data_IF_279947127941
#
_entry.id   IF_279947127941
#
_cell.length_a   1.000
_cell.length_b   1.000
_cell.length_c   1.000
_cell.angle_alpha   90.00
_cell.angle_beta   90.00
_cell.angle_gamma   90.00
#
_symmetry.space_group_name_H-M   'P 1'
#
loop_
_entity.id
_entity.type
_entity.pdbx_description
1 polymer ?
#
# COMPACT_ATOMS: atom_id res chain seq x y z
N UNK A 1 13.47 7.80 -8.18
CA UNK A 1 13.34 7.23 -7.55
C UNK A 1 13.20 6.63 -6.34
N UNK A 2 11.80 6.40 -5.69
CA UNK A 2 11.72 5.82 -4.17
C UNK A 2 11.65 4.86 -4.03
N UNK A 3 11.66 4.40 -2.83
CA UNK A 3 11.83 3.09 -2.41
C UNK A 3 11.33 3.55 -0.34
N UNK A 4 11.07 2.16 -0.47
CA UNK A 4 10.39 1.97 0.99
C UNK A 4 9.75 0.76 1.35
N UNK A 5 9.82 0.09 2.54
CA UNK A 5 9.46 -1.03 2.82
C UNK A 5 8.04 -1.11 3.70
N UNK A 6 7.03 -1.38 3.29
CA UNK A 6 5.87 -1.80 4.93
C UNK A 6 5.63 -2.98 4.77
N UNK A 7 5.58 -3.37 6.31
CA UNK A 7 5.00 -4.33 6.86
C UNK A 7 3.52 -4.87 6.55
N UNK A 8 3.20 -5.65 6.50
CA UNK A 8 1.66 -5.94 6.76
C UNK A 8 1.54 -6.33 7.73
N UNK A 9 0.33 -5.84 8.84
CA UNK A 9 -0.34 -5.78 9.91
C UNK A 9 -1.55 -5.95 9.97
N UNK A 10 -2.30 -6.32 8.91
CA UNK A 10 -3.82 -6.77 8.76
C UNK A 10 -3.69 -8.36 8.68
N UNK A 11 -4.71 -8.64 9.72
CA UNK A 11 -4.51 -10.30 9.72
C UNK A 11 -4.80 -11.23 8.50
N UNK A 12 -5.69 -10.27 7.98
CA UNK A 12 -6.31 -10.82 6.34
C UNK A 12 -5.30 -10.71 5.89
N UNK A 13 -4.04 -9.86 5.23
CA UNK A 13 -3.27 -9.33 4.82
C UNK A 13 -3.96 -9.13 3.66
N UNK A 14 -3.19 -9.06 2.33
CA UNK A 14 -3.79 -8.75 0.72
C UNK A 14 -5.04 -9.74 0.35
N UNK A 15 -5.64 -9.10 0.38
CA UNK A 15 -7.18 -9.64 -0.32
C UNK A 15 -7.86 -8.81 -1.49
N UNK A 16 -9.14 -9.00 -2.32
CA UNK A 16 -8.99 -8.03 -3.42
C UNK A 16 -10.04 -6.72 -2.84
N UNK A 17 -10.05 -6.22 -1.26
CA UNK A 17 -10.39 -4.71 -0.95
C UNK A 17 -8.85 -4.40 -1.25
N UNK A 18 -8.20 -4.42 -0.36
CA UNK A 18 -6.99 -3.31 0.01
C UNK A 18 -6.09 -3.56 -2.18
N UNK A 19 -6.15 -5.07 -1.97
CA UNK A 19 -5.35 -4.65 -3.81
C UNK A 19 -6.15 -3.50 -4.26
N UNK A 20 -7.59 -3.31 -4.41
CA UNK A 20 -7.89 -2.52 -5.53
C UNK A 20 -7.57 -0.95 -4.74
N UNK A 21 -8.16 -0.89 -3.56
CA UNK A 21 -7.06 0.46 -3.13
C UNK A 21 -6.24 1.05 -3.54
N UNK A 22 -4.86 -0.23 -3.63
CA UNK A 22 -3.87 0.25 -4.13
C UNK A 22 -3.37 0.24 -5.34
N UNK A 23 -4.37 -0.58 -6.24
CA UNK A 23 -4.19 -0.14 -7.55
C UNK A 23 -5.06 1.17 -8.04
N UNK A 24 -5.68 1.17 -7.02
CA UNK A 24 -6.70 2.68 -7.38
C UNK A 24 -5.72 3.69 -7.20
N UNK A 25 -5.29 3.80 -6.24
CA UNK A 25 -4.28 4.79 -5.78
C UNK A 25 -2.75 5.12 -6.80
N UNK A 26 -2.34 3.79 -7.46
CA UNK A 26 -1.34 3.90 -8.36
C UNK A 26 -1.54 4.15 -9.69
N UNK A 27 -2.82 4.35 -10.23
CA UNK A 27 -3.52 4.68 -11.35
C UNK A 27 -3.44 6.11 -11.23
N UNK A 28 -3.66 7.23 -10.34
CA UNK A 28 -3.45 8.30 -10.04
C UNK A 28 -2.05 8.96 -10.75
N UNK A 29 -0.88 8.00 -10.59
CA UNK A 29 0.31 8.79 -11.07
C UNK A 29 0.69 8.24 -12.03
N UNK A 30 1.78 9.26 -12.71
CA UNK A 30 2.28 8.58 -14.27
C UNK A 30 3.82 7.62 -13.41
N UNK A 31 3.95 8.04 -12.92
CA UNK A 31 5.35 7.45 -12.31
C UNK A 31 4.99 5.90 -12.06
N UNK A 32 6.05 4.63 -12.71
CA UNK A 32 6.05 3.46 -12.35
C UNK A 32 5.96 2.93 -11.11
N UNK A 33 5.41 1.87 -10.75
CA UNK A 33 4.99 1.61 -8.99
C UNK A 33 5.09 0.00 -9.51
N UNK A 34 6.34 -0.42 -8.55
CA UNK A 34 6.51 -1.47 -8.28
C UNK A 34 6.51 -2.33 -6.94
N UNK A 35 6.11 -3.32 -6.73
CA UNK A 35 5.74 -4.07 -5.40
C UNK A 35 6.05 -5.40 -5.43
N UNK A 36 7.01 -5.98 -4.45
CA UNK A 36 7.65 -7.25 -4.25
C UNK A 36 7.11 -7.94 -3.02
N UNK A 37 7.50 -8.62 -2.64
CA UNK A 37 7.52 -9.66 -1.65
C UNK A 37 8.48 -10.96 -1.85
N UNK A 38 9.48 -11.27 -1.54
CA UNK A 38 10.62 -11.80 -1.77
C UNK A 38 11.29 -11.62 -3.13
N UNK A 39 11.03 -13.15 -3.88
CA UNK A 39 11.16 -12.67 -5.55
C UNK A 39 10.54 -12.26 -5.92
N UNK A 40 9.18 -12.29 -5.56
CA UNK A 40 7.79 -11.90 -6.26
C UNK A 40 7.65 -10.58 -6.49
N UNK A 41 7.55 -10.03 -8.16
CA UNK A 41 7.81 -8.40 -8.78
C UNK A 41 6.42 -8.49 -9.30
N UNK A 42 5.58 -7.12 -9.00
CA UNK A 42 4.10 -6.96 -9.48
C UNK A 42 4.60 -5.46 -9.82
N UNK A 43 3.43 -5.13 -11.01
CA UNK A 43 2.71 -3.74 -11.08
C UNK A 43 1.33 -3.56 -10.25
N UNK A 44 2.09 -2.23 -9.61
CA UNK A 44 0.70 -2.04 -8.65
C UNK A 44 0.08 -1.63 -9.52
N UNK A 45 -0.32 -0.90 -10.40
CA UNK A 45 -1.33 -0.18 -10.99
C UNK A 45 -1.92 -1.78 -12.30
N UNK A 46 -1.56 -3.13 -11.78
CA UNK A 46 -2.90 -4.05 -11.98
C UNK A 46 -3.26 -5.00 -11.51
N UNK A 47 -4.74 -4.49 -11.13
CA UNK A 47 -4.96 -5.12 -9.88
C UNK A 47 -4.93 -6.59 -9.56
N UNK A 48 -5.05 -7.24 -10.85
CA UNK A 48 -5.01 -8.78 -10.61
C UNK A 48 -3.13 -9.41 -10.09
N UNK A 49 -2.41 -8.98 -10.75
CA UNK A 49 -0.71 -8.87 -10.16
C UNK A 49 -0.64 -8.62 -8.52
N UNK A 50 -1.28 -7.32 -7.95
CA UNK A 50 -1.53 -7.09 -6.66
C UNK A 50 -1.89 -7.87 -5.80
N UNK A 51 -2.96 -8.65 -6.58
CA UNK A 51 -3.87 -10.06 -6.04
C UNK A 51 -2.76 -11.31 -5.89
N UNK A 52 -2.35 -11.40 -6.86
CA UNK A 52 -1.34 -12.48 -7.38
C UNK A 52 0.05 -12.36 -6.00
N UNK A 53 0.09 -11.32 -5.68
CA UNK A 53 1.49 -11.23 -4.64
C UNK A 53 0.94 -11.92 -3.07
N UNK A 54 -0.21 -12.18 -2.75
CA UNK A 54 -0.61 -12.99 -1.78
C UNK A 54 0.06 -12.24 -0.67
N UNK A 55 0.32 -11.12 -0.33
CA UNK A 55 0.97 -10.67 0.82
C UNK A 55 -0.12 -11.05 2.37
N UNK A 56 0.86 -11.97 2.85
CA UNK A 56 0.13 -11.95 4.72
C UNK A 56 0.37 -11.24 5.71
N UNK A 57 0.21 -11.37 6.57
CA UNK A 57 0.39 -10.63 7.67
C UNK A 57 1.70 -11.05 8.21
N UNK A 58 2.46 -10.07 8.80
CA UNK A 58 4.34 -10.33 8.86
C UNK A 58 4.89 -10.18 7.86
N UNK A 59 4.49 -10.17 6.45
CA UNK A 59 5.65 -10.46 4.91
C UNK A 59 5.81 -8.44 5.08
N UNK A 60 6.78 -8.22 4.74
CA UNK A 60 7.38 -6.91 4.15
C UNK A 60 7.38 -6.79 2.15
N UNK A 61 6.19 -5.90 2.17
CA UNK A 61 6.58 -4.53 0.97
C UNK A 61 7.26 -3.91 0.38
N UNK A 62 7.94 -4.51 -0.40
CA UNK A 62 9.12 -3.57 -1.04
C UNK A 62 8.65 -2.71 -1.95
N UNK A 63 8.38 -1.31 -2.42
CA UNK A 63 7.99 -0.77 -2.96
C UNK A 63 8.77 0.14 -3.29
N UNK A 64 8.54 0.48 -5.09
CA UNK A 64 9.85 0.97 -5.68
C UNK A 64 9.40 1.83 -6.82
N UNK A 65 9.25 3.11 -6.90
CA UNK A 65 8.79 4.10 -7.42
C UNK A 65 9.23 5.16 -8.55
N UNK A 66 9.54 5.06 -9.85
CA UNK A 66 10.23 5.93 -10.64
C UNK A 66 9.76 6.74 -12.02
N UNK A 67 9.19 7.82 -11.33
CA UNK A 67 8.73 8.95 -12.91
C UNK A 67 8.43 10.12 -12.17
N UNK A 68 8.01 11.19 -12.90
CA UNK A 68 7.85 12.29 -12.45
C UNK A 68 7.49 12.99 -11.21
N UNK A 69 6.27 12.34 -11.22
CA UNK A 69 5.51 12.33 -9.43
C UNK A 69 6.03 11.25 -8.60
N UNK A 70 7.08 10.60 -8.70
CA UNK A 70 7.70 9.61 -7.93
C UNK A 70 7.50 10.10 -6.31
N UNK A 71 7.52 11.39 -5.59
CA UNK A 71 7.63 11.60 -4.30
C UNK A 71 6.17 11.82 -4.05
N UNK A 72 5.16 12.47 -4.55
CA UNK A 72 3.86 12.48 -4.73
C UNK A 72 3.11 11.05 -4.38
N UNK A 73 3.40 10.22 -5.34
CA UNK A 73 3.33 8.54 -5.55
C UNK A 73 3.59 7.61 -4.33
N UNK A 74 4.81 7.96 -3.95
CA UNK A 74 5.45 7.31 -2.88
C UNK A 74 4.85 7.54 -1.50
N UNK A 75 4.23 9.38 -1.48
CA UNK A 75 3.53 9.30 -0.16
C UNK A 75 2.24 8.59 -0.17
N UNK A 76 1.60 8.83 -1.18
CA UNK A 76 -0.17 8.49 -1.34
C UNK A 76 -0.08 6.88 -1.39
N UNK A 77 1.01 6.31 -1.55
CA UNK A 77 0.92 5.07 -1.37
C UNK A 77 1.27 4.35 -0.12
N UNK A 78 1.72 4.83 0.64
CA UNK A 78 2.47 4.37 1.77
C UNK A 78 1.49 4.76 2.58
N UNK A 79 0.39 6.26 2.69
CA UNK A 79 -0.92 6.48 2.96
C UNK A 79 -2.14 5.46 2.81
N UNK A 80 -1.76 4.57 1.46
CA UNK A 80 -3.15 3.53 1.56
C UNK A 80 -2.63 2.46 2.15
N UNK A 81 -1.57 2.34 2.14
CA UNK A 81 -0.68 0.57 2.16
C UNK A 81 -1.42 0.80 3.95
N UNK A 82 -0.92 2.22 4.62
CA UNK A 82 -1.10 1.93 6.04
C UNK A 82 -2.92 2.08 6.53
N UNK A 83 -3.68 2.60 5.78
CA UNK A 83 -4.72 2.37 5.52
C UNK A 83 -5.58 1.02 5.32
N UNK A 84 -5.20 0.33 4.64
CA UNK A 84 -5.71 -0.94 4.11
C UNK A 84 -4.81 -2.11 5.00
N UNK A 85 -3.56 -1.92 4.78
CA UNK A 85 -2.83 -3.00 5.37
C UNK A 85 -2.11 -3.12 7.08
N UNK A 86 -2.05 -1.94 7.21
CA UNK A 86 -1.64 -1.78 9.02
C UNK A 86 -2.87 -2.31 9.94
N UNK A 87 -2.26 -2.25 11.00
CA UNK A 87 -3.11 -2.98 12.08
C UNK A 87 -3.87 -2.63 12.51
N UNK A 88 -5.48 -3.39 12.68
CA UNK A 88 -6.81 -2.74 13.28
C UNK A 88 -6.78 -1.61 14.13
N UNK A 89 -5.48 -2.03 15.01
CA UNK A 89 -5.66 -1.24 16.19
C UNK A 89 -5.27 0.14 15.10
N UNK A 90 -4.29 -0.04 14.98
CA UNK A 90 -3.43 1.24 14.26
C UNK A 90 -4.53 2.53 13.20
N UNK A 91 -5.22 1.75 12.71
CA UNK A 91 -6.34 2.37 11.72
C UNK A 91 -7.37 2.96 12.67
N UNK A 92 -7.79 2.20 13.63
CA UNK A 92 -9.01 2.85 14.87
C UNK A 92 -8.32 3.36 15.11
N UNK A 93 -7.22 4.42 15.70
CA UNK A 93 -6.64 5.33 16.56
C UNK A 93 -6.07 6.39 15.34
N UNK A 94 -6.00 6.07 14.39
CA UNK A 94 -5.68 7.29 13.11
C UNK A 94 -7.29 7.49 12.34
N UNK A 95 -7.85 6.58 12.65
CA UNK A 95 -9.36 7.00 12.16
C UNK A 95 -9.85 8.61 12.73
N UNK A 96 -9.69 9.67 11.91
CA UNK A 96 -10.22 10.88 12.85
C UNK A 96 -11.32 10.65 13.39
N UNK A 97 -11.52 10.83 14.34
CA UNK A 97 -12.68 10.51 14.67
C UNK A 97 -12.92 11.60 15.17
N UNK A 98 -13.18 12.15 14.52
CA UNK A 98 -12.81 13.07 14.99
C UNK A 98 -12.81 13.54 15.90
N UNK A 99 -12.82 12.48 16.11
CA UNK A 99 -12.39 12.51 16.99
C UNK A 99 -12.41 13.00 17.70
N UNK A 100 -12.44 13.01 17.70
CA UNK A 100 -11.87 13.27 18.37
C UNK A 100 -11.25 13.63 18.44
N UNK A 101 -11.00 14.22 18.33
CA UNK A 101 -10.59 14.86 18.15
C UNK A 101 -10.24 15.21 17.79
N UNK A 102 -9.87 15.50 18.07
CA UNK A 102 -9.11 15.72 17.62
C UNK A 102 -8.49 16.06 17.75
N UNK A 103 -8.92 15.91 17.58
CA UNK A 103 -8.33 15.81 17.16
C UNK A 103 -8.33 16.67 17.02
#
# INVERSE_FOLDING_TARGET
>A
MKQFDFTIQDTLGMHPRPAGKITSSAKGFTSDITLSIGDKVVNAKKLMNVISLNGKCGETIHAVIAGPDEAAAADALQAVLNAELGSAEYAFKKAPRPELTEE
#
